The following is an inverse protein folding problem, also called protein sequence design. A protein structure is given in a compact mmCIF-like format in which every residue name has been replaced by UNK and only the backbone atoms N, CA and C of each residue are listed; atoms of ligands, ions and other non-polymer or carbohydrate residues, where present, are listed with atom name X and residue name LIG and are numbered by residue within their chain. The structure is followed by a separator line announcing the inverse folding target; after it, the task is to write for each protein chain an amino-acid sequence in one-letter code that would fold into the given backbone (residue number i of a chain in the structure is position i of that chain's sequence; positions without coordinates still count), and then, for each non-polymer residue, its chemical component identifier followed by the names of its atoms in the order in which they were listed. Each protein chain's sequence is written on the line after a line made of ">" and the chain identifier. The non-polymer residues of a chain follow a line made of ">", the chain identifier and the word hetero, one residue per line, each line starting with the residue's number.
data_IF_915382583003
#
_entry.id   IF_915382583003
#
_cell.length_a   1.000
_cell.length_b   1.000
_cell.length_c   1.000
_cell.angle_alpha   90.00
_cell.angle_beta   90.00
_cell.angle_gamma   90.00
#
_symmetry.space_group_name_H-M   'P 1'
#
loop_
_entity.id
_entity.type
_entity.pdbx_description
1 polymer ?
#
# COMPACT_ATOMS: atom_id res chain seq x y z
N UNK A 1 -23.15 -27.16 9.42
CA UNK A 1 -23.43 -25.89 8.95
C UNK A 1 -22.27 -25.73 8.34
N UNK A 2 -20.70 -26.17 9.67
CA UNK A 2 -19.27 -25.89 8.75
C UNK A 2 -19.04 -26.52 7.97
N UNK A 3 -19.38 -27.69 7.52
CA UNK A 3 -19.06 -28.64 6.21
C UNK A 3 -20.03 -27.81 4.84
N UNK A 4 -21.37 -27.41 4.89
CA UNK A 4 -21.86 -27.19 3.83
C UNK A 4 -21.31 -25.70 3.76
N UNK A 5 -20.73 -24.89 4.61
CA UNK A 5 -20.12 -23.58 4.10
C UNK A 5 -18.89 -23.56 3.55
N UNK A 6 -18.33 -24.72 4.10
CA UNK A 6 -16.68 -25.09 3.20
C UNK A 6 -16.81 -25.76 1.47
N UNK A 7 -18.01 -26.39 1.57
CA UNK A 7 -18.18 -27.01 0.07
C UNK A 7 -19.01 -25.99 -0.77
N UNK A 8 -19.77 -25.29 0.04
CA UNK A 8 -20.86 -23.68 -1.02
C UNK A 8 -19.17 -22.85 -1.30
N UNK A 9 -18.41 -22.68 -0.33
CA UNK A 9 -17.02 -22.21 -0.56
C UNK A 9 -16.10 -22.90 -1.92
N UNK A 10 -16.26 -24.31 -1.79
CA UNK A 10 -14.96 -24.98 -2.88
C UNK A 10 -15.83 -24.56 -4.19
N UNK A 11 -17.12 -24.91 -4.39
CA UNK A 11 -17.90 -24.27 -5.51
C UNK A 11 -18.14 -23.48 -6.09
N UNK A 12 -17.80 -22.60 -5.47
CA UNK A 12 -18.05 -20.97 -6.12
C UNK A 12 -16.10 -20.77 -6.05
N UNK A 13 -15.46 -21.50 -6.21
CA UNK A 13 -13.82 -21.48 -6.44
C UNK A 13 -14.13 -22.42 -7.55
N UNK A 14 -15.17 -23.69 -8.21
CA UNK A 14 -14.54 -24.51 -9.10
C UNK A 14 -15.38 -23.89 -9.99
N UNK A 15 -16.75 -23.01 -10.39
CA UNK A 15 -17.23 -22.55 -11.59
C UNK A 15 -16.13 -21.55 -12.31
N UNK A 16 -16.03 -22.13 -13.67
CA UNK A 16 -15.92 -21.61 -14.84
C UNK A 16 -14.27 -21.30 -14.85
N UNK A 17 -14.00 -22.83 -15.63
CA UNK A 17 -12.73 -23.20 -16.95
C UNK A 17 -13.33 -22.71 -18.29
N UNK A 18 -13.57 -21.10 -18.11
CA UNK A 18 -13.51 -20.67 -19.72
C UNK A 18 -12.67 -20.20 -20.21
N UNK A 19 -12.38 -20.30 -21.50
CA UNK A 19 -10.70 -19.67 -21.62
C UNK A 19 -11.28 -18.35 -22.16
N UNK A 20 -11.70 -17.62 -21.25
CA UNK A 20 -12.17 -16.07 -21.19
C UNK A 20 -10.67 -15.36 -21.48
N UNK A 21 -10.66 -14.27 -22.14
CA UNK A 21 -9.49 -13.27 -21.49
C UNK A 21 -9.19 -12.56 -20.93
N UNK A 22 -7.99 -12.50 -19.85
CA UNK A 22 -7.52 -11.69 -18.99
C UNK A 22 -8.72 -10.48 -18.56
N UNK A 23 -8.77 -10.28 -17.75
CA UNK A 23 -9.00 -8.89 -17.69
C UNK A 23 -8.03 -7.72 -17.69
N UNK A 24 -7.72 -6.92 -17.87
CA UNK A 24 -6.49 -6.01 -18.11
C UNK A 24 -6.24 -5.12 -17.50
N UNK A 25 -7.62 -4.69 -16.76
CA UNK A 25 -8.03 -3.71 -15.36
C UNK A 25 -8.46 -4.12 -14.36
N UNK A 26 -8.12 -3.07 -13.30
CA UNK A 26 -8.45 -3.81 -12.02
C UNK A 26 -8.82 -1.99 -11.39
N UNK A 27 -9.60 -1.82 -10.41
CA UNK A 27 -9.37 -1.10 -8.88
C UNK A 27 -9.44 -2.09 -8.09
N UNK A 28 -8.45 -1.33 -6.91
CA UNK A 28 -8.80 -1.89 -5.41
C UNK A 28 -8.09 -0.80 -4.36
N UNK A 29 -8.56 -1.17 -3.16
CA UNK A 29 -8.48 -0.88 -1.78
C UNK A 29 -7.47 -1.36 -1.55
N UNK A 30 -6.46 -0.61 -0.75
CA UNK A 30 -4.61 -1.89 -0.05
C UNK A 30 -4.47 -1.07 1.23
N UNK A 31 -4.54 -1.69 2.51
CA UNK A 31 -4.16 -1.32 3.62
C UNK A 31 -3.13 -2.05 4.00
N UNK A 32 -2.22 -0.61 4.39
CA UNK A 32 -0.73 -0.84 4.39
C UNK A 32 0.44 -0.85 3.52
N UNK A 33 1.20 -1.44 2.94
CA UNK A 33 2.02 -1.82 2.39
C UNK A 33 2.33 -0.78 1.35
N UNK A 34 2.59 -0.53 -0.42
CA UNK A 34 2.99 0.88 -0.80
C UNK A 34 2.21 1.72 -0.46
N UNK A 35 0.50 2.16 -0.05
CA UNK A 35 -0.09 2.79 0.24
C UNK A 35 -0.25 3.47 1.48
N UNK A 36 0.84 3.16 2.11
CA UNK A 36 1.22 3.53 3.30
C UNK A 36 0.15 2.65 4.78
N UNK A 37 -1.39 3.62 4.81
CA UNK A 37 -2.16 3.17 5.57
C UNK A 37 -3.25 2.50 5.01
N UNK A 38 -4.07 3.22 3.94
CA UNK A 38 -4.95 3.05 3.35
C UNK A 38 -4.65 3.69 1.79
N UNK A 39 -4.89 3.20 0.61
CA UNK A 39 -5.28 3.70 -0.79
C UNK A 39 -6.12 3.21 -1.34
N UNK A 40 -6.57 3.60 -2.73
CA UNK A 40 -6.85 3.28 -3.50
C UNK A 40 -6.10 3.56 -5.52
N UNK A 41 -6.03 2.33 -5.61
CA UNK A 41 -5.22 1.82 -6.73
C UNK A 41 -6.10 1.41 -7.89
N UNK A 42 -5.43 1.89 -9.26
CA UNK A 42 -5.26 1.19 -10.58
C UNK A 42 -4.87 0.54 -11.42
N UNK A 43 -4.56 -0.38 -11.65
CA UNK A 43 -3.66 -1.24 -12.01
C UNK A 43 -4.21 -1.27 -13.58
N UNK A 44 -3.65 -1.32 -14.71
CA UNK A 44 -3.55 -2.48 -15.83
C UNK A 44 -2.45 -3.37 -16.96
N UNK A 45 -2.89 -4.00 -17.34
CA UNK A 45 -1.84 -4.79 -18.19
C UNK A 45 -1.08 -3.77 -19.53
N UNK A 46 -0.25 -3.85 -19.64
CA UNK A 46 0.08 -3.25 -21.21
C UNK A 46 -0.32 -4.01 -22.27
N UNK A 47 -0.74 -3.76 -23.55
CA UNK A 47 -1.54 -4.28 -24.88
C UNK A 47 -1.14 -5.59 -25.43
N UNK A 48 0.47 -5.36 -25.42
CA UNK A 48 1.57 -6.15 -25.68
C UNK A 48 1.49 -7.48 -24.84
N UNK A 49 1.70 -7.67 -23.55
CA UNK A 49 1.67 -8.68 -22.59
C UNK A 49 0.63 -8.39 -21.29
N UNK A 50 0.38 -10.04 -21.12
CA UNK A 50 -0.81 -10.42 -20.20
C UNK A 50 0.52 -10.03 -18.94
N UNK A 51 1.59 -10.06 -18.59
CA UNK A 51 2.13 -10.30 -17.82
C UNK A 51 2.46 -8.85 -16.72
N UNK A 52 3.13 -7.84 -18.27
CA UNK A 52 3.96 -6.68 -17.43
C UNK A 52 2.63 -5.74 -17.28
N UNK A 53 2.16 -5.02 -16.38
CA UNK A 53 1.58 -3.65 -16.25
C UNK A 53 2.00 -2.95 -15.45
N UNK A 54 1.34 -1.79 -15.26
CA UNK A 54 1.51 -0.78 -14.20
C UNK A 54 0.42 -0.17 -13.41
N UNK A 55 0.45 0.52 -12.50
CA UNK A 55 -0.49 0.38 -11.65
C UNK A 55 -0.22 2.20 -10.97
N UNK A 56 -1.23 2.98 -10.95
CA UNK A 56 -1.11 3.91 -10.08
C UNK A 56 -2.40 4.34 -8.88
N UNK A 57 -1.77 4.85 -7.99
CA UNK A 57 -2.88 4.71 -6.73
C UNK A 57 -2.71 6.50 -5.75
N UNK A 58 -3.90 6.73 -5.49
CA UNK A 58 -3.97 7.61 -4.49
C UNK A 58 -4.14 7.21 -2.77
N UNK A 59 -3.05 7.38 -2.11
CA UNK A 59 -3.15 7.00 -0.74
C UNK A 59 -2.60 7.85 0.38
N UNK A 60 -3.65 7.32 1.52
CA UNK A 60 -3.11 8.10 2.78
C UNK A 60 -2.02 7.41 3.49
N UNK A 61 -0.60 8.69 3.68
CA UNK A 61 0.39 7.70 4.68
C UNK A 61 0.41 8.34 6.02
N UNK A 62 0.58 7.51 7.00
CA UNK A 62 0.69 8.55 8.59
C UNK A 62 1.93 7.09 8.78
N UNK A 63 3.25 7.58 9.38
CA UNK A 63 4.31 7.14 10.22
C UNK A 63 4.65 7.90 11.43
N UNK A 64 5.40 7.18 11.99
CA UNK A 64 6.16 7.73 13.07
C UNK A 64 7.61 6.68 13.73
N UNK A 65 8.64 7.22 14.59
CA UNK A 65 9.72 7.50 14.97
C UNK A 65 9.76 5.60 15.57
N UNK A 66 8.63 5.09 16.25
CA UNK A 66 9.04 3.63 17.00
C UNK A 66 7.93 2.62 16.27
N UNK A 67 7.56 3.15 15.32
CA UNK A 67 6.88 1.95 14.53
C UNK A 67 7.05 0.29 14.01
N UNK A 68 6.81 -0.56 14.33
CA UNK A 68 7.68 -1.61 14.44
C UNK A 68 7.71 -2.19 12.54
N UNK A 69 6.82 -1.72 11.91
CA UNK A 69 7.14 -1.70 10.56
C UNK A 69 7.54 -0.34 9.43
N UNK A 70 7.10 0.83 10.09
CA UNK A 70 7.58 1.97 9.71
C UNK A 70 8.41 2.55 10.34
N UNK A 71 9.84 2.83 9.94
CA UNK A 71 10.83 3.57 10.47
C UNK A 71 10.64 5.23 10.02
N UNK A 72 10.61 6.46 10.30
CA UNK A 72 10.65 7.70 10.04
C UNK A 72 11.85 8.33 11.16
N UNK A 73 12.29 9.12 10.72
CA UNK A 73 12.98 10.07 12.05
C UNK A 73 12.04 11.11 12.49
N UNK A 74 11.01 11.25 11.65
CA UNK A 74 9.92 12.35 12.19
C UNK A 74 8.60 11.25 12.25
N UNK A 75 7.79 11.83 13.24
CA UNK A 75 5.92 11.60 13.07
C UNK A 75 5.52 12.35 12.04
N UNK A 76 4.92 11.74 10.80
CA UNK A 76 4.62 12.30 9.65
C UNK A 76 2.85 12.27 8.76
N UNK A 77 2.54 12.84 8.46
CA UNK A 77 0.87 12.71 7.70
C UNK A 77 0.47 13.26 6.65
N UNK A 78 -0.04 12.31 5.76
CA UNK A 78 -0.37 13.27 4.58
C UNK A 78 -0.65 12.36 2.98
N UNK A 79 -1.13 13.00 2.01
CA UNK A 79 -1.79 12.12 0.62
C UNK A 79 -0.59 12.16 0.14
N UNK A 80 -0.74 11.11 -0.74
CA UNK A 80 0.21 10.70 -1.45
C UNK A 80 0.19 9.98 -2.74
N UNK A 81 0.46 9.84 -3.63
CA UNK A 81 0.98 9.52 -5.51
C UNK A 81 1.82 7.40 -5.54
N UNK A 82 1.60 7.13 -5.90
CA UNK A 82 2.05 5.70 -6.03
C UNK A 82 1.78 4.99 -7.30
N UNK A 83 3.47 5.07 -8.09
CA UNK A 83 3.53 4.55 -9.21
C UNK A 83 4.08 3.28 -9.08
N UNK A 84 4.38 2.13 -10.03
CA UNK A 84 4.57 1.16 -9.86
C UNK A 84 4.45 0.62 -11.53
N UNK A 85 5.71 -0.35 -11.64
CA UNK A 85 5.69 -1.39 -12.63
C UNK A 85 6.00 -2.34 -12.18
N UNK A 86 4.98 -3.58 -12.78
CA UNK A 86 4.01 -5.16 -11.91
C UNK A 86 4.56 -5.79 -12.94
N UNK A 87 4.24 -7.04 -13.07
CA UNK A 87 5.06 -8.54 -13.10
C UNK A 87 4.03 -9.51 -13.08
N UNK A 88 3.42 -10.37 -13.62
CA UNK A 88 2.24 -11.34 -12.90
C UNK A 88 3.24 -12.30 -13.67
N UNK A 89 3.57 -13.63 -12.10
CA UNK A 89 4.23 -14.96 -12.76
C UNK A 89 2.74 -15.75 -12.22
N UNK A 90 2.62 -16.64 -13.40
CA UNK A 90 1.50 -17.48 -12.84
C UNK A 90 0.61 -17.91 -13.86
N UNK A 91 -0.36 -18.96 -13.78
CA UNK A 91 -1.32 -18.97 -14.33
C UNK A 91 -2.93 -19.00 -14.63
N UNK A 92 -3.82 -18.99 -15.35
CA UNK A 92 -5.48 -19.06 -14.30
C UNK A 92 -5.61 -17.91 -13.41
N UNK A 93 -5.70 -18.04 -12.07
CA UNK A 93 -6.30 -17.21 -11.22
C UNK A 93 -5.39 -16.68 -10.34
N UNK A 94 -4.34 -17.60 -10.19
CA UNK A 94 -3.48 -17.16 -9.12
C UNK A 94 -2.05 -16.86 -9.58
N UNK A 95 -1.43 -16.02 -9.06
CA UNK A 95 -0.14 -15.03 -9.98
C UNK A 95 0.82 -15.00 -8.58
N UNK A 96 1.92 -14.63 -8.82
CA UNK A 96 3.04 -14.40 -7.98
C UNK A 96 3.19 -12.60 -8.67
N UNK A 97 2.90 -11.75 -7.96
CA UNK A 97 2.98 -10.03 -8.17
C UNK A 97 4.20 -10.05 -7.77
N UNK A 98 5.29 -9.01 -8.42
CA UNK A 98 6.64 -8.55 -8.43
C UNK A 98 6.41 -7.18 -8.91
N UNK A 99 6.88 -6.29 -8.03
CA UNK A 99 6.85 -4.55 -8.54
C UNK A 99 7.57 -4.12 -8.41
N UNK A 100 8.11 -2.97 -9.01
CA UNK A 100 8.79 -1.96 -8.27
C UNK A 100 8.06 -0.47 -8.18
N UNK A 101 7.89 0.18 -7.85
CA UNK A 101 7.51 1.29 -7.65
C UNK A 101 7.92 2.75 -6.40
N UNK A 102 7.26 4.07 -6.56
CA UNK A 102 7.88 4.92 -5.82
C UNK A 102 6.75 5.70 -5.34
N UNK A 103 6.36 5.74 -4.00
CA UNK A 103 5.86 7.18 -3.40
C UNK A 103 5.88 8.01 -3.48
N UNK A 104 5.04 9.07 -4.00
CA UNK A 104 5.71 10.89 -3.65
C UNK A 104 4.09 10.87 -2.49
N UNK A 105 4.61 12.10 -2.02
CA UNK A 105 3.81 13.01 -1.41
C UNK A 105 4.25 14.41 -0.82
N UNK A 106 2.93 15.15 0.06
CA UNK A 106 3.35 16.25 0.80
C UNK A 106 2.79 15.73 2.25
N UNK A 107 3.68 15.91 2.81
CA UNK A 107 3.46 15.39 4.41
C UNK A 107 3.33 16.77 5.66
N UNK A 108 2.62 16.96 6.26
CA UNK A 108 2.98 17.25 7.51
C UNK A 108 3.68 16.68 8.74
N UNK A 109 4.72 17.01 9.25
CA UNK A 109 5.43 16.87 10.48
C UNK A 109 3.91 17.10 11.73
N UNK A 110 4.33 15.74 12.35
CA UNK A 110 4.10 15.88 13.67
C UNK A 110 4.36 16.26 14.16
N UNK A 111 4.24 17.10 15.53
CA UNK A 111 5.34 17.58 16.67
C UNK A 111 4.30 17.32 18.17
N UNK A 112 5.53 17.09 18.80
CA UNK A 112 4.81 17.13 20.38
C UNK A 112 5.09 18.39 21.07
N UNK A 113 3.86 19.23 21.37
CA UNK A 113 3.95 20.50 21.86
C UNK A 113 4.49 20.26 22.89
N UNK A 114 4.94 19.42 23.92
CA UNK A 114 5.57 19.65 25.14
C UNK A 114 6.62 20.03 25.16
N UNK A 115 7.79 19.91 23.69
CA UNK A 115 8.97 20.32 23.92
C UNK A 115 9.09 22.27 23.67
N UNK A 116 7.80 22.81 23.44
CA UNK A 116 7.68 24.05 23.02
C UNK A 116 7.51 25.12 24.12
N UNK A 117 6.91 24.69 25.41
CA UNK A 117 6.48 25.45 26.53
C UNK A 117 6.71 24.82 27.85
N UNK A 118 8.38 25.07 28.03
CA UNK A 118 9.10 24.96 28.98
C UNK A 118 8.47 26.34 29.82
N UNK A 119 7.29 26.38 30.33
CA UNK A 119 6.72 27.52 31.32
C UNK A 119 6.89 27.41 32.92
N UNK A 120 7.91 26.27 32.97
CA UNK A 120 8.67 26.52 34.92
C UNK A 120 7.74 26.32 35.62
N UNK A 121 6.33 25.34 34.85
CA UNK A 121 5.53 25.08 36.40
C UNK A 121 5.34 23.42 36.49
N UNK A 122 6.08 22.83 36.69
CA UNK A 122 6.13 21.49 37.00
C UNK A 122 4.89 20.77 37.00
N UNK A 123 3.63 21.34 37.05
CA UNK A 123 1.98 20.98 36.89
C UNK A 123 1.36 20.76 35.87
N UNK A 124 1.69 21.47 35.24
CA UNK A 124 1.07 21.22 33.63
C UNK A 124 1.43 20.62 32.37
N UNK A 125 1.48 19.56 32.83
CA UNK A 125 1.56 18.57 31.25
C UNK A 125 0.53 18.63 30.82
N UNK A 126 -0.13 19.28 29.74
CA UNK A 126 -0.72 18.91 28.75
C UNK A 126 -0.13 18.32 27.70
N UNK A 127 -0.21 17.12 27.45
CA UNK A 127 0.67 17.06 25.82
C UNK A 127 -0.54 17.09 24.76
N UNK A 128 -0.30 18.18 24.09
CA UNK A 128 -1.38 18.67 22.49
C UNK A 128 -0.69 18.52 21.50
N UNK A 129 -0.64 17.34 20.70
CA UNK A 129 0.00 16.81 19.48
C UNK A 129 -0.61 18.13 18.66
N UNK A 130 0.39 18.74 17.82
CA UNK A 130 0.08 19.93 16.91
C UNK A 130 0.76 19.49 15.63
N UNK A 131 0.44 19.61 14.78
CA UNK A 131 0.33 19.64 13.03
C UNK A 131 1.36 20.68 12.63
N UNK A 132 2.81 20.83 12.34
CA UNK A 132 2.93 21.82 11.11
C UNK A 132 2.43 22.52 10.15
N UNK A 133 2.21 23.98 10.15
CA UNK A 133 1.46 24.71 9.07
C UNK A 133 1.72 24.19 7.64
N UNK A 134 3.58 23.96 7.85
CA UNK A 134 4.06 23.52 6.52
C UNK A 134 3.98 22.64 5.52
N UNK A 135 3.81 22.40 4.58
CA UNK A 135 4.06 20.83 3.93
C UNK A 135 5.24 20.72 3.39
N UNK A 136 5.80 19.37 3.71
CA UNK A 136 7.18 18.87 3.16
C UNK A 136 6.75 17.79 1.83
N UNK A 137 7.75 17.83 1.09
CA UNK A 137 7.50 17.24 -0.22
C UNK A 137 8.47 15.60 0.92
N UNK A 138 7.81 13.94 0.64
CA UNK A 138 8.76 12.96 0.73
C UNK A 138 8.69 12.09 -0.41
N UNK A 139 9.32 10.73 -0.12
CA UNK A 139 9.55 9.90 -1.27
C UNK A 139 10.08 8.38 -0.91
N UNK A 140 9.32 7.70 -1.08
CA UNK A 140 10.23 6.18 -1.19
C UNK A 140 10.08 5.51 -2.09
N UNK A 141 11.17 4.48 -2.58
CA UNK A 141 11.25 3.17 -3.59
C UNK A 141 10.38 2.19 -3.01
N UNK A 142 10.02 1.47 -3.24
CA UNK A 142 9.49 -0.04 -2.95
C UNK A 142 9.89 -1.18 -3.99
N UNK A 143 9.74 -2.29 -3.46
CA UNK A 143 9.55 -3.73 -4.19
C UNK A 143 8.45 -4.31 -3.85
N UNK A 144 7.87 -4.23 -4.37
CA UNK A 144 6.28 -5.49 -4.00
C UNK A 144 6.57 -6.93 -4.42
N UNK A 145 6.49 -7.82 -3.92
CA UNK A 145 6.58 -9.20 -3.69
C UNK A 145 5.05 -9.67 -3.31
N UNK A 146 4.06 -10.20 -3.88
CA UNK A 146 3.05 -10.71 -3.60
C UNK A 146 2.11 -11.94 -4.23
N UNK A 147 1.13 -11.99 -3.59
CA UNK A 147 0.38 -13.12 -4.09
C UNK A 147 -1.32 -12.58 -4.50
N UNK A 148 -1.81 -12.59 -5.69
CA UNK A 148 -2.28 -12.02 -6.30
C UNK A 148 -3.19 -12.85 -6.79
N UNK A 149 -5.01 -12.93 -6.02
CA UNK A 149 -5.89 -13.48 -6.77
C UNK A 149 -6.83 -12.57 -8.22
N UNK A 150 -6.54 -13.11 -9.78
CA UNK A 150 -7.28 -12.39 -10.21
C UNK A 150 -8.16 -13.24 -10.76
N UNK A 151 -9.54 -13.61 -11.05
CA UNK A 151 -10.18 -13.96 -11.93
C UNK A 151 -10.47 -12.66 -13.09
N UNK A 152 -11.19 -14.00 -14.12
CA UNK A 152 -11.62 -13.07 -15.63
C UNK A 152 -12.28 -11.69 -15.85
N UNK A 153 -13.37 -11.81 -14.42
CA UNK A 153 -14.03 -10.52 -14.14
C UNK A 153 -14.29 -10.89 -12.37
N UNK A 154 -14.14 -9.99 -12.32
CA UNK A 154 -14.66 -9.92 -10.87
C UNK A 154 -13.83 -9.33 -9.13
N UNK A 155 -14.06 -9.74 -8.35
CA UNK A 155 -12.85 -9.33 -6.94
C UNK A 155 -11.73 -10.60 -7.25
N UNK A 156 -10.61 -8.99 -6.89
CA UNK A 156 -9.09 -9.21 -7.12
C UNK A 156 -8.76 -9.51 -5.66
N UNK A 157 -8.16 -10.15 -5.21
CA UNK A 157 -7.10 -9.89 -3.89
C UNK A 157 -5.87 -10.24 -3.88
N UNK A 158 -5.47 -9.59 -2.97
CA UNK A 158 -3.27 -9.01 -2.95
C UNK A 158 -3.58 -9.47 -1.61
N UNK A 159 -2.15 -10.01 -1.21
CA UNK A 159 -1.60 -10.13 -0.13
C UNK A 159 0.34 -10.11 -0.22
N UNK A 160 1.08 -9.38 0.37
CA UNK A 160 2.19 -9.68 0.35
C UNK A 160 2.98 -8.36 1.16
N UNK A 161 4.21 -8.21 0.86
CA UNK A 161 5.19 -7.62 1.70
C UNK A 161 5.70 -6.49 0.49
N UNK A 162 5.92 -4.85 0.86
CA UNK A 162 6.33 -3.79 0.51
C UNK A 162 8.16 -3.62 0.87
N UNK A 163 8.77 -4.16 0.83
CA UNK A 163 10.47 -3.63 0.89
C UNK A 163 10.22 -2.09 0.41
N UNK A 164 10.84 -1.04 1.71
CA UNK A 164 11.08 -0.10 1.17
C UNK A 164 12.64 0.85 1.54
N UNK A 165 12.85 1.73 0.49
CA UNK A 165 14.37 2.11 0.57
C UNK A 165 13.67 3.70 0.26
N UNK A 166 15.47 4.22 0.22
CA UNK A 166 15.28 5.61 -0.23
C UNK A 166 16.59 5.80 -0.82
N UNK A 167 17.10 6.77 -1.91
CA UNK A 167 17.67 7.22 -2.12
C UNK A 167 18.27 8.54 -2.01
N UNK A 168 19.51 8.97 -0.84
CA UNK A 168 19.32 10.29 -0.19
C UNK A 168 18.61 9.88 1.25
N UNK A 169 19.19 11.19 1.72
CA UNK A 169 18.35 11.48 2.77
C UNK A 169 17.36 13.01 3.25
N UNK A 170 17.93 13.88 2.37
CA UNK A 170 17.00 15.28 2.35
C UNK A 170 15.43 15.16 2.35
N UNK A 171 14.94 14.24 1.56
CA UNK A 171 13.90 14.12 1.70
C UNK A 171 12.90 12.74 1.42
N UNK A 172 13.80 11.76 1.92
CA UNK A 172 13.39 10.35 2.24
C UNK A 172 12.76 10.07 3.58
N UNK A 173 11.36 9.66 3.33
CA UNK A 173 10.17 9.20 4.66
C UNK A 173 10.59 8.19 4.97
N UNK A 174 11.25 7.16 4.40
CA UNK A 174 10.76 5.65 5.26
C UNK A 174 12.07 5.00 4.51
N UNK A 175 12.26 4.38 5.70
CA UNK A 175 13.04 2.39 5.03
C UNK A 175 12.15 1.47 6.04
N UNK A 176 11.83 0.61 5.06
CA UNK A 176 11.10 -0.72 5.86
C UNK A 176 11.41 -2.06 5.23
N UNK A 177 12.12 -2.79 6.21
CA UNK A 177 12.35 -4.16 5.41
C UNK A 177 11.67 -4.88 5.28
N UNK A 178 10.53 -5.07 6.18
CA UNK A 178 9.19 -5.67 5.82
C UNK A 178 7.92 -4.78 6.47
N UNK A 179 7.32 -4.63 5.60
CA UNK A 179 6.02 -3.77 5.64
C UNK A 179 4.27 -4.81 4.50
N UNK A 180 3.85 -5.44 4.88
CA UNK A 180 2.76 -6.28 4.86
C UNK A 180 1.48 -5.46 4.09
N UNK A 181 1.08 -6.01 3.25
CA UNK A 181 -0.35 -5.57 2.85
C UNK A 181 -1.31 -6.37 2.12
N UNK A 182 -2.70 -6.19 2.40
CA UNK A 182 -3.48 -6.54 1.95
C UNK A 182 -4.74 -5.76 0.97
N UNK A 183 -4.85 -6.35 -0.06
CA UNK A 183 -5.50 -5.67 -1.23
C UNK A 183 -6.68 -5.90 -1.49
N UNK A 184 -7.70 -5.59 -1.31
CA UNK A 184 -9.19 -5.75 -2.09
C UNK A 184 -10.02 -5.43 -3.34
N UNK A 185 -10.44 -6.13 -4.20
CA UNK A 185 -10.77 -4.94 -5.60
C UNK A 185 -11.77 -5.82 -6.83
N UNK A 186 -11.98 -5.10 -7.29
CA UNK A 186 -12.61 -5.49 -8.65
C UNK A 186 -11.85 -5.46 -10.28
N UNK A 187 -11.60 -6.57 -10.90
CA UNK A 187 -11.37 -6.35 -11.74
C UNK A 187 -11.67 -6.67 -13.58
N UNK A 188 -11.81 -5.73 -14.38
CA UNK A 188 -12.68 -5.61 -15.58
C UNK A 188 -12.13 -5.82 -16.65
#
# INVERSE_FOLDING_TARGET
>A
MKRTLFIMILALLSSTLMAQERPRQAVFAEFLGASGIIGVSYDSRFKTSEHWGYRFGLSFNAGGESETFISSDKDYQGPSLLVEGNYLIGKGRHFLELGLGMMHGFFKPLFDKDEMFYDGNPWSSSSSWGTSEDWEYGYYCYVDVGYRFQPVKGVIARAGICPSFVFGDEYGLRRSFFYPYVSVGYAF
#
